data_IF_518812036352
#
_entry.id   IF_518812036352
#
_cell.length_a   1.000
_cell.length_b   1.000
_cell.length_c   1.000
_cell.angle_alpha   90.00
_cell.angle_beta   90.00
_cell.angle_gamma   90.00
#
_symmetry.space_group_name_H-M   'P 1'
#
loop_
_entity.id
_entity.type
_entity.pdbx_description
1 polymer ?
#
# COMPACT_ATOMS: atom_id res chain seq x y z
N UNK A 1 -6.51 12.92 11.56
CA UNK A 1 -6.53 12.06 11.41
C UNK A 1 -5.24 11.13 10.69
N UNK A 2 -5.06 10.32 11.56
CA UNK A 2 -3.74 9.70 10.68
C UNK A 2 -3.94 8.42 10.04
N UNK A 3 -3.21 8.61 8.58
CA UNK A 3 -3.82 7.07 7.79
C UNK A 3 -2.35 6.58 7.14
N UNK A 4 -1.80 5.23 7.26
CA UNK A 4 -0.56 4.87 7.16
C UNK A 4 -1.57 3.85 6.08
N UNK A 5 -0.35 4.00 4.88
CA UNK A 5 -0.54 2.77 3.78
C UNK A 5 0.63 2.43 3.46
N UNK A 6 0.29 0.81 3.28
CA UNK A 6 1.48 0.29 3.13
C UNK A 6 1.27 0.00 1.50
N UNK A 7 2.89 0.13 1.30
CA UNK A 7 2.60 -0.22 -0.23
C UNK A 7 3.99 -1.25 -0.57
N UNK A 8 4.14 -2.05 -1.45
CA UNK A 8 4.80 -2.76 -2.11
C UNK A 8 5.98 -2.32 -3.44
N UNK A 9 7.02 -2.59 -3.38
CA UNK A 9 7.95 -2.40 -4.80
C UNK A 9 7.68 -3.95 -5.53
N UNK A 10 7.24 -3.75 -6.82
CA UNK A 10 7.03 -4.86 -7.46
C UNK A 10 7.36 -4.97 -8.98
N UNK A 11 7.86 -6.23 -9.40
CA UNK A 11 8.18 -5.84 -10.99
C UNK A 11 7.25 -5.28 -11.75
N UNK A 12 8.02 -4.69 -12.97
CA UNK A 12 7.20 -4.51 -14.07
C UNK A 12 7.15 -4.86 -15.06
N UNK A 13 5.64 -5.56 -15.36
CA UNK A 13 5.25 -7.13 -16.11
C UNK A 13 5.17 -6.38 -17.20
N UNK A 14 5.29 -4.87 -17.77
CA UNK A 14 4.99 -3.84 -18.94
C UNK A 14 6.45 -3.76 -19.68
N UNK A 15 7.82 -3.54 -18.49
CA UNK A 15 9.34 -3.81 -19.11
C UNK A 15 9.48 -4.82 -19.89
N UNK A 16 9.28 -5.64 -19.77
CA UNK A 16 9.53 -7.09 -20.26
C UNK A 16 10.53 -7.36 -19.67
N UNK A 17 10.86 -9.06 -20.00
CA UNK A 17 11.47 -10.47 -18.95
C UNK A 17 12.94 -10.27 -19.31
N UNK A 18 13.81 -9.82 -19.01
CA UNK A 18 15.40 -10.16 -19.08
C UNK A 18 15.48 -11.42 -18.33
N UNK A 19 16.87 -12.14 -19.10
CA UNK A 19 16.62 -13.45 -18.64
C UNK A 19 18.97 -13.75 -18.38
N UNK A 20 18.97 -14.32 -17.36
CA UNK A 20 20.92 -14.25 -17.46
C UNK A 20 20.86 -14.93 -18.61
N UNK A 21 22.58 -15.66 -18.62
CA UNK A 21 22.92 -16.67 -20.23
C UNK A 21 22.62 -17.84 -19.63
N UNK A 22 22.38 -17.92 -18.40
CA UNK A 22 21.56 -19.29 -17.75
C UNK A 22 20.50 -19.78 -18.09
N UNK A 23 19.56 -19.04 -18.05
CA UNK A 23 18.40 -18.82 -18.92
C UNK A 23 17.24 -18.40 -17.13
N UNK A 24 17.98 -17.76 -16.23
CA UNK A 24 17.28 -17.51 -15.00
C UNK A 24 16.76 -16.09 -15.27
N UNK A 25 15.72 -16.11 -14.13
CA UNK A 25 15.23 -14.22 -14.46
C UNK A 25 16.37 -13.24 -13.82
N UNK A 26 16.42 -12.35 -14.69
CA UNK A 26 17.72 -11.13 -14.31
C UNK A 26 16.78 -10.32 -13.17
N UNK A 27 16.79 -10.33 -12.06
CA UNK A 27 15.61 -9.77 -11.01
C UNK A 27 16.07 -8.23 -10.96
N UNK A 28 17.77 -8.12 -11.19
CA UNK A 28 18.04 -7.01 -11.04
C UNK A 28 18.31 -5.68 -12.32
N UNK A 29 17.94 -6.80 -13.37
CA UNK A 29 17.65 -5.56 -14.90
C UNK A 29 15.97 -5.39 -15.11
N UNK A 30 15.25 -5.80 -14.03
CA UNK A 30 13.71 -5.88 -14.21
C UNK A 30 13.78 -4.23 -13.67
N UNK A 31 12.61 -3.69 -14.66
CA UNK A 31 12.14 -2.13 -14.15
C UNK A 31 10.81 -2.70 -13.08
N UNK A 32 11.24 -1.78 -11.82
CA UNK A 32 10.59 -2.05 -10.53
C UNK A 32 9.21 -1.15 -10.50
N UNK A 33 7.70 -0.60 -10.12
CA UNK A 33 7.20 0.33 -9.74
C UNK A 33 6.33 -0.35 -8.40
N UNK A 34 5.63 0.77 -7.99
CA UNK A 34 5.06 0.89 -7.08
C UNK A 34 3.37 -0.08 -7.33
N UNK A 35 3.11 -1.27 -6.78
CA UNK A 35 1.79 -1.71 -7.17
C UNK A 35 0.92 -1.03 -7.19
N UNK A 36 0.04 -1.13 -8.20
CA UNK A 36 -1.14 -0.59 -8.81
C UNK A 36 -2.39 -0.24 -8.27
N UNK A 37 -2.20 -1.78 -6.95
CA UNK A 37 -3.63 -1.35 -6.16
C UNK A 37 -3.06 -0.94 -4.52
N UNK A 38 -1.89 -0.77 -4.30
CA UNK A 38 -1.71 -0.01 -3.49
C UNK A 38 -1.19 1.39 -4.12
N UNK A 39 -1.26 1.93 -5.28
CA UNK A 39 -0.99 3.24 -5.48
C UNK A 39 -2.61 3.86 -5.43
N UNK A 40 -3.00 3.14 -6.17
CA UNK A 40 -4.61 3.53 -6.14
C UNK A 40 -4.73 3.88 -4.34
N UNK A 41 -5.13 2.76 -3.27
CA UNK A 41 -4.52 3.16 -1.76
C UNK A 41 -4.17 4.59 -1.18
N UNK A 42 -2.96 4.74 -2.06
CA UNK A 42 -2.43 6.00 -1.97
C UNK A 42 -3.06 7.07 -1.78
N UNK A 43 -3.27 6.87 -3.03
CA UNK A 43 -4.26 8.38 -4.21
C UNK A 43 -5.67 8.37 -2.94
N UNK A 44 -6.50 7.30 -3.07
CA UNK A 44 -7.44 7.79 -1.48
C UNK A 44 -7.36 8.20 -0.41
N UNK A 45 -6.28 7.97 0.09
CA UNK A 45 -5.24 8.52 1.19
C UNK A 45 -5.18 9.77 1.26
N UNK A 46 -4.76 10.20 -0.01
CA UNK A 46 -3.85 11.91 -0.49
C UNK A 46 -4.87 12.48 -0.86
N UNK A 47 -6.06 12.08 -1.22
CA UNK A 47 -7.43 12.60 -1.52
C UNK A 47 -8.37 13.26 0.10
N UNK A 48 -8.11 11.84 1.10
CA UNK A 48 -8.65 12.00 2.43
C UNK A 48 -7.80 13.46 3.07
N UNK A 49 -6.42 13.29 2.92
CA UNK A 49 -5.47 14.63 3.32
C UNK A 49 -6.13 15.56 2.41
N UNK A 50 -6.79 15.97 1.76
CA UNK A 50 -6.48 16.90 0.66
C UNK A 50 -7.79 17.58 1.50
N UNK A 51 -9.37 16.54 1.94
CA UNK A 51 -10.90 16.78 2.22
C UNK A 51 -10.56 17.26 3.66
N UNK A 52 -10.29 16.38 4.54
CA UNK A 52 -9.69 16.25 5.97
C UNK A 52 -8.47 16.73 6.78
N UNK A 53 -7.55 17.22 5.87
CA UNK A 53 -6.32 17.53 6.76
C UNK A 53 -5.96 16.18 7.31
N UNK A 54 -5.86 14.99 6.70
CA UNK A 54 -5.10 13.83 7.28
C UNK A 54 -3.53 13.90 7.05
N UNK A 55 -2.94 13.31 7.69
CA UNK A 55 -1.19 12.98 8.01
C UNK A 55 -0.83 11.50 7.48
N UNK A 56 -0.64 11.81 6.41
CA UNK A 56 -0.40 10.33 5.53
C UNK A 56 0.91 9.87 5.67
N UNK A 57 1.11 8.45 6.06
CA UNK A 57 2.48 7.56 6.29
C UNK A 57 2.97 6.54 5.66
N UNK A 58 3.44 6.86 4.59
CA UNK A 58 3.46 5.06 3.55
C UNK A 58 4.50 4.15 4.20
N UNK A 59 4.67 3.07 4.45
CA UNK A 59 5.27 1.80 4.90
C UNK A 59 5.21 1.10 3.89
N UNK A 60 6.84 0.27 3.64
CA UNK A 60 6.64 -0.50 2.82
C UNK A 60 7.70 -1.42 3.60
N UNK A 61 8.15 -2.94 2.99
CA UNK A 61 8.95 -4.02 3.42
C UNK A 61 9.33 -4.55 1.96
N UNK A 62 10.59 -4.27 1.80
CA UNK A 62 11.49 -4.87 0.74
C UNK A 62 13.00 -4.74 1.47
N UNK A 63 13.90 -4.87 0.04
CA UNK A 63 15.01 -4.78 0.06
C UNK A 63 15.48 -3.18 0.15
N UNK A 64 16.66 -2.47 0.52
CA UNK A 64 17.00 -1.35 0.41
C UNK A 64 16.51 -0.44 -0.69
N UNK A 65 16.23 -0.64 -2.18
CA UNK A 65 15.69 -0.46 -3.48
C UNK A 65 14.53 0.04 -2.85
N UNK A 66 13.49 -0.44 -2.49
CA UNK A 66 11.88 -0.24 -2.02
C UNK A 66 12.19 0.92 -1.53
N UNK A 67 13.24 1.91 -1.54
CA UNK A 67 13.10 3.09 -0.83
C UNK A 67 12.57 4.06 -2.27
N UNK A 68 12.52 3.47 -3.43
CA UNK A 68 12.35 4.20 -4.42
C UNK A 68 10.94 4.42 -4.55
N UNK A 69 9.99 3.53 -4.16
CA UNK A 69 8.28 3.67 -4.19
C UNK A 69 7.83 4.55 -2.89
N UNK A 70 8.86 4.92 -1.62
CA UNK A 70 8.59 5.70 -0.87
C UNK A 70 8.96 7.36 -1.29
N UNK A 71 9.72 7.37 -2.12
CA UNK A 71 10.30 8.85 -3.03
C UNK A 71 9.22 8.96 -3.99
N UNK A 72 8.61 7.53 -4.54
CA UNK A 72 7.36 8.31 -5.32
C UNK A 72 6.28 8.82 -4.53
N UNK A 73 6.07 7.65 -3.51
CA UNK A 73 4.81 7.85 -2.41
C UNK A 73 5.26 9.79 -1.96
N UNK A 74 5.98 10.30 -1.56
CA UNK A 74 6.48 11.21 -1.22
C UNK A 74 6.48 12.51 -2.05
N UNK A 75 6.81 12.24 -3.11
CA UNK A 75 6.43 13.04 -4.75
C UNK A 75 5.09 12.98 -4.88
N UNK A 76 3.87 12.49 -4.79
CA UNK A 76 2.73 12.46 -4.67
C UNK A 76 2.33 12.66 -3.88
N UNK A 77 2.90 13.15 -2.64
CA UNK A 77 1.82 13.97 -1.12
C UNK A 77 2.13 13.45 -0.27
N UNK A 78 2.89 12.05 0.13
CA UNK A 78 2.43 11.65 1.32
C UNK A 78 3.69 12.54 2.66
N UNK A 79 3.35 12.60 3.84
CA UNK A 79 4.21 13.34 4.45
C UNK A 79 5.16 12.48 5.35
N UNK A 80 5.15 11.10 5.33
CA UNK A 80 6.83 10.18 5.89
C UNK A 80 6.65 9.04 5.20
N UNK A 81 7.82 8.50 4.94
CA UNK A 81 8.16 6.71 4.18
C UNK A 81 8.92 5.95 5.56
N UNK A 82 8.40 4.99 5.55
CA UNK A 82 9.13 3.99 6.19
C UNK A 82 9.44 2.65 5.51
N UNK A 83 10.88 2.57 5.90
CA UNK A 83 10.88 1.35 5.09
C UNK A 83 11.61 0.34 6.62
N UNK A 84 11.10 -1.13 5.94
CA UNK A 84 10.81 -2.12 7.08
C UNK A 84 12.39 -2.61 5.93
N UNK A 85 13.25 -2.73 6.20
CA UNK A 85 14.19 -3.80 5.62
C UNK A 85 15.37 -4.89 6.56
N UNK A 86 15.49 -5.80 6.19
CA UNK A 86 16.34 -7.00 6.60
C UNK A 86 16.44 -8.08 6.01
N UNK A 87 17.78 -8.76 6.05
CA UNK A 87 17.91 -10.06 5.11
C UNK A 87 17.05 -10.91 5.98
N UNK A 88 16.91 -10.81 6.81
CA UNK A 88 16.10 -12.13 7.56
C UNK A 88 15.03 -12.11 6.77
N UNK A 89 13.93 -11.02 6.30
CA UNK A 89 12.78 -10.69 5.26
C UNK A 89 13.28 -11.34 4.46
N UNK A 90 14.11 -11.75 3.36
CA UNK A 90 14.16 -12.28 2.46
C UNK A 90 13.26 -13.77 2.35
N UNK A 91 12.53 -14.20 1.28
CA UNK A 91 11.52 -14.96 1.15
C UNK A 91 10.45 -15.11 2.25
N UNK A 92 10.12 -13.99 3.00
CA UNK A 92 8.92 -14.09 3.89
C UNK A 92 7.42 -14.37 2.97
N UNK A 93 6.69 -15.71 3.16
CA UNK A 93 5.34 -15.63 3.02
C UNK A 93 4.71 -14.58 3.26
N UNK A 94 3.45 -14.93 3.07
CA UNK A 94 2.05 -14.22 3.49
C UNK A 94 2.44 -13.85 5.19
N UNK A 95 2.25 -14.88 5.93
CA UNK A 95 2.48 -14.62 6.97
C UNK A 95 3.38 -14.05 7.76
N UNK A 96 5.10 -14.44 7.40
CA UNK A 96 5.91 -13.53 7.93
C UNK A 96 5.77 -11.89 7.74
N UNK A 97 5.26 -11.93 6.47
CA UNK A 97 5.39 -10.51 5.99
C UNK A 97 4.31 -9.83 6.60
N UNK A 98 2.64 -10.41 6.62
CA UNK A 98 1.96 -9.51 7.49
C UNK A 98 2.43 -9.38 9.17
N UNK A 99 3.06 -10.48 9.24
CA UNK A 99 2.83 -10.30 11.06
C UNK A 99 4.55 -9.18 11.08
N UNK A 100 5.14 -9.49 10.05
CA UNK A 100 6.35 -8.00 9.96
C UNK A 100 5.51 -6.73 10.23
N UNK A 101 4.53 -6.77 9.25
CA UNK A 101 4.18 -5.37 8.71
C UNK A 101 3.19 -4.59 10.06
N UNK A 102 2.74 -5.61 10.58
CA UNK A 102 1.72 -5.83 12.11
C UNK A 102 2.67 -5.02 12.67
N UNK A 103 3.99 -5.72 12.91
CA UNK A 103 5.19 -5.36 14.33
C UNK A 103 5.34 -4.07 13.97
N UNK A 104 5.51 -3.54 12.70
CA UNK A 104 6.05 -1.89 12.82
C UNK A 104 4.60 -1.16 12.86
N UNK A 105 3.87 -1.16 12.19
CA UNK A 105 2.48 -0.36 12.62
C UNK A 105 1.73 -0.71 14.40
N UNK A 106 2.74 -1.16 14.74
CA UNK A 106 2.07 -1.33 16.64
C UNK A 106 2.39 -0.19 17.10
N UNK A 107 4.18 0.52 16.34
CA UNK A 107 4.66 1.46 17.12
C UNK A 107 4.49 3.07 15.92
N UNK A 108 3.19 2.87 15.37
CA UNK A 108 2.99 3.94 15.03
C UNK A 108 1.12 4.45 15.41
N UNK A 109 1.01 5.08 15.26
CA UNK A 109 -0.39 5.80 15.54
C UNK A 109 -0.94 5.83 14.16
N UNK A 110 -2.32 5.58 14.12
CA UNK A 110 -3.17 5.27 12.91
C UNK A 110 -4.15 5.35 13.51
N UNK A 111 -5.23 6.06 12.75
CA UNK A 111 -6.80 5.93 12.36
C UNK A 111 -7.22 5.26 11.44
N UNK A 112 -6.78 4.92 10.28
CA UNK A 112 -7.00 4.25 8.91
C UNK A 112 -5.84 3.65 8.66
N UNK A 113 -5.17 2.37 8.16
CA UNK A 113 -4.60 1.68 7.51
C UNK A 113 -5.24 1.43 6.18
N UNK A 114 -4.81 1.43 5.19
CA UNK A 114 -4.86 1.32 3.77
C UNK A 114 -3.79 0.25 2.56
N UNK A 115 -4.18 -0.56 2.64
CA UNK A 115 -2.93 -1.70 1.69
C UNK A 115 -3.96 -1.71 0.30
N UNK A 116 -3.16 -2.17 -1.16
CA UNK A 116 -3.81 -2.68 -1.83
C UNK A 116 -4.06 -4.00 -1.94
N UNK A 117 -5.29 -4.52 -2.24
CA UNK A 117 -6.42 -5.76 -2.61
C UNK A 117 -5.14 -6.80 -2.38
N UNK A 118 -4.38 -6.97 -3.12
CA UNK A 118 -3.21 -7.64 -3.83
C UNK A 118 -1.61 -7.12 -4.40
N UNK A 119 -0.84 -7.94 -4.44
CA UNK A 119 0.18 -7.81 -5.41
C UNK A 119 0.44 -8.59 -6.22
N UNK A 120 0.81 -7.91 -7.50
CA UNK A 120 0.35 -8.19 -8.44
C UNK A 120 1.75 -9.32 -9.10
N UNK A 121 2.48 -9.47 -8.43
CA UNK A 121 3.50 -10.88 -8.57
C UNK A 121 3.36 -12.01 -7.40
N UNK A 122 2.64 -11.71 -6.44
CA UNK A 122 2.25 -12.78 -5.87
C UNK A 122 1.17 -13.24 -5.97
N UNK A 123 -0.10 -12.57 -5.97
CA UNK A 123 -1.75 -12.53 -6.42
C UNK A 123 -2.24 -13.41 -5.06
N UNK A 124 -1.96 -13.22 -3.80
CA UNK A 124 -2.60 -13.85 -2.75
C UNK A 124 -3.47 -13.03 -1.85
N UNK A 125 -4.02 -11.78 -2.22
CA UNK A 125 -5.00 -10.97 -1.60
C UNK A 125 -4.99 -11.24 0.19
N UNK A 126 -3.84 -11.71 1.09
CA UNK A 126 -3.88 -12.27 2.17
C UNK A 126 -3.46 -11.56 2.82
N UNK A 127 -2.39 -10.34 2.33
CA UNK A 127 -0.98 -9.92 3.55
C UNK A 127 -2.35 -8.53 4.53
N UNK A 128 -3.24 -7.70 3.59
CA UNK A 128 -4.42 -6.91 4.38
C UNK A 128 -5.07 -7.47 5.58
N UNK A 129 -5.50 -8.23 4.80
CA UNK A 129 -6.50 -9.03 6.09
C UNK A 129 -6.13 -9.63 7.02
N UNK A 130 -4.10 -10.33 6.95
CA UNK A 130 -3.48 -10.72 7.99
C UNK A 130 -2.93 -10.03 8.95
N UNK A 131 -2.97 -8.43 8.31
CA UNK A 131 -2.44 -7.79 9.11
C UNK A 131 -3.52 -6.53 10.20
N UNK A 132 -4.95 -6.77 9.88
CA UNK A 132 -5.87 -6.67 10.54
C UNK A 132 -5.99 -7.69 11.58
N UNK A 133 -6.06 -8.60 11.34
CA UNK A 133 -6.22 -9.96 12.57
C UNK A 133 -5.07 -9.83 13.45
N UNK A 134 -3.58 -9.40 12.72
CA UNK A 134 -2.80 -9.79 13.81
C UNK A 134 -2.89 -8.00 14.77
N UNK A 135 -3.43 -7.29 14.50
CA UNK A 135 -3.73 -5.77 15.28
C UNK A 135 -4.95 -6.46 16.12
N UNK A 136 -5.77 -6.93 15.85
CA UNK A 136 -7.31 -7.36 16.20
C UNK A 136 -8.16 -5.86 15.59
N UNK A 137 -7.90 -5.66 14.58
CA UNK A 137 -8.85 -4.30 14.12
C UNK A 137 -10.20 -5.44 13.12
N UNK A 138 -11.06 -4.22 12.93
CA UNK A 138 -11.64 -4.61 11.86
C UNK A 138 -11.10 -4.24 10.59
N UNK A 139 -11.55 -5.19 9.46
CA UNK A 139 -10.94 -5.04 8.02
C UNK A 139 -12.57 -4.62 7.06
N UNK A 140 -11.83 -4.56 5.82
CA UNK A 140 -13.22 -3.92 4.56
C UNK A 140 -12.21 -4.15 3.73
N UNK A 141 -12.72 -5.31 2.84
CA UNK A 141 -11.54 -5.68 1.77
C UNK A 141 -12.69 -5.03 0.54
N UNK A 142 -11.50 -5.03 -0.82
CA UNK A 142 -12.36 -5.25 -1.88
C UNK A 142 -12.89 -3.42 -1.92
N UNK A 143 -11.94 -2.90 -1.49
CA UNK A 143 -12.88 -1.16 -1.65
C UNK A 143 -12.74 -0.34 -3.17
N UNK A 144 -14.25 0.08 -3.75
CA UNK A 144 -14.17 0.82 -4.67
C UNK A 144 -14.41 2.64 -4.40
N UNK A 145 -14.65 2.43 -3.15
CA UNK A 145 -15.55 4.07 -2.71
C UNK A 145 -14.88 4.01 -1.11
N UNK A 146 -14.75 5.47 -0.94
CA UNK A 146 -14.49 5.09 1.11
C UNK A 146 -14.67 6.77 0.87
N UNK A 147 -15.63 6.74 2.07
CA UNK A 147 -16.05 8.11 2.87
C UNK A 147 -15.86 8.18 4.66
N UNK A 148 -15.40 9.25 4.83
CA UNK A 148 -15.39 9.44 6.53
C UNK A 148 -16.39 10.08 7.18
N UNK A 149 -16.90 9.65 7.87
CA UNK A 149 -17.98 10.07 8.43
C UNK A 149 -17.35 10.11 10.15
N UNK A 150 -17.61 11.08 10.64
CA UNK A 150 -17.24 11.17 12.48
C UNK A 150 -16.28 10.14 12.22
N UNK A 151 -16.28 9.33 13.74
CA UNK A 151 -15.22 8.42 13.78
C UNK A 151 -15.17 7.15 13.10
N UNK A 152 -15.35 7.09 11.79
CA UNK A 152 -16.42 5.95 11.35
C UNK A 152 -16.03 5.84 9.68
N UNK A 153 -15.26 4.77 8.40
CA UNK A 153 -15.30 4.96 7.43
C UNK A 153 -16.42 4.14 7.05
N UNK A 154 -17.23 4.69 5.52
CA UNK A 154 -18.09 4.23 4.55
C UNK A 154 -17.44 3.70 3.45
N UNK A 155 -17.40 2.44 3.48
CA UNK A 155 -16.48 1.63 2.01
C UNK A 155 -17.83 0.94 1.03
N UNK A 156 -18.02 1.41 -0.02
CA UNK A 156 -18.41 0.36 -1.02
C UNK A 156 -17.51 -0.97 -1.34
N UNK A 157 -18.00 -1.75 -0.91
CA UNK A 157 -16.89 -3.21 -1.21
C UNK A 157 -17.57 -3.53 -2.76
N UNK A 158 -16.64 -4.11 -3.31
CA UNK A 158 -17.12 -4.78 -4.94
C UNK A 158 -17.21 -5.95 -4.67
N UNK A 159 -18.21 -7.09 -5.44
CA UNK A 159 -18.27 -7.95 -5.87
C UNK A 159 -18.63 -8.01 -7.15
N UNK A 160 -18.69 -9.25 -7.89
CA UNK A 160 -19.28 -9.48 -9.03
C UNK A 160 -19.93 -8.84 -10.17
N UNK A 161 -20.98 -8.77 -9.50
CA UNK A 161 -22.73 -8.12 -9.92
C UNK A 161 -23.48 -7.48 -8.95
N UNK A 162 -22.61 -6.99 -7.78
CA UNK A 162 -23.38 -6.31 -6.37
C UNK A 162 -21.84 -5.52 -6.06
N UNK A 163 -22.20 -4.34 -5.40
CA UNK A 163 -21.29 -3.95 -4.21
C UNK A 163 -21.92 -3.66 -2.70
N UNK A 164 -21.16 -4.12 -1.66
CA UNK A 164 -21.85 -3.75 0.02
C UNK A 164 -21.53 -2.31 0.52
N UNK A 165 -22.01 -1.48 0.33
CA UNK A 165 -21.78 -0.79 1.59
C UNK A 165 -21.70 -0.94 2.90
N UNK A 166 -20.29 -0.93 3.84
CA UNK A 166 -19.48 -1.29 5.04
C UNK A 166 -19.74 0.35 5.86
N UNK A 167 -19.99 -0.38 7.29
CA UNK A 167 -19.92 1.36 7.92
C UNK A 167 -18.63 0.37 8.61
N UNK A 168 -17.22 0.72 9.33
CA UNK A 168 -16.80 0.13 9.97
C UNK A 168 -15.78 1.53 11.37
N UNK A 169 -16.31 1.44 12.30
CA UNK A 169 -15.03 2.03 13.35
C UNK A 169 -13.95 2.10 13.36
N UNK A 170 -13.24 3.56 12.95
CA UNK A 170 -11.91 3.18 13.23
C UNK A 170 -10.89 2.95 14.28
N UNK A 171 -10.04 2.66 14.59
CA UNK A 171 -8.89 2.07 13.68
C UNK A 171 -9.55 1.08 13.13
N UNK A 172 -9.03 1.10 11.77
CA UNK A 172 -9.82 -0.47 10.61
C UNK A 172 -8.67 -0.60 9.26
N UNK A 173 -8.61 -1.33 8.76
CA UNK A 173 -7.66 -1.56 7.67
C UNK A 173 -8.71 -1.86 6.81
N UNK A 174 -8.77 -0.94 5.09
CA UNK A 174 -9.29 -1.29 4.03
C UNK A 174 -7.94 -1.89 3.04
N UNK A 175 -8.57 -2.62 2.10
CA UNK A 175 -7.98 -3.00 1.22
C UNK A 175 -8.36 -2.35 -0.30
N UNK A 176 -7.82 -1.79 -1.10
CA UNK A 176 -8.04 -0.91 -2.06
C UNK A 176 -7.58 -1.66 -2.97
N UNK A 177 -8.59 -1.46 -4.22
CA UNK A 177 -8.74 -2.14 -5.61
C UNK A 177 -8.06 -1.22 -6.57
N UNK A 178 -7.16 -1.51 -7.75
CA UNK A 178 -6.72 -0.29 -8.63
C UNK A 178 -7.91 0.55 -9.07
N UNK A 179 -9.23 -0.33 -9.37
CA UNK A 179 -10.40 1.13 -9.74
C UNK A 179 -10.77 2.14 -8.84
N UNK A 180 -10.38 1.92 -7.09
CA UNK A 180 -10.82 2.88 -6.51
C UNK A 180 -9.95 4.19 -7.01
N UNK A 181 -8.92 4.74 -7.57
CA UNK A 181 -9.00 5.92 -7.91
C UNK A 181 -7.70 6.55 -8.87
N UNK A 182 -8.01 6.64 -10.01
CA UNK A 182 -6.96 7.00 -10.50
C UNK A 182 -6.06 7.99 -9.89
N UNK A 183 -4.69 7.35 -10.04
CA UNK A 183 -3.26 8.02 -8.96
C UNK A 183 -3.33 9.57 -9.70
N UNK A 184 -2.19 10.48 -8.91
CA UNK A 184 -2.26 11.80 -9.45
C UNK A 184 -0.83 11.14 -9.96
N UNK A 185 -0.27 12.04 -10.56
CA UNK A 185 0.87 11.79 -11.15
C UNK A 185 1.96 12.67 -10.37
N UNK A 186 3.34 11.79 -10.06
CA UNK A 186 3.91 12.35 -9.25
C UNK A 186 4.81 13.19 -9.26
N UNK A 187 5.09 14.79 -8.74
CA UNK A 187 6.16 15.48 -8.76
C UNK A 187 7.70 15.81 -8.38
N UNK A 188 8.63 14.43 -9.11
CA UNK A 188 9.40 14.26 -8.93
C UNK A 188 10.56 15.31 -8.84
N UNK A 189 10.04 16.34 -9.90
CA UNK A 189 10.95 17.85 -10.33
C UNK A 189 11.12 18.30 -8.99
N UNK A 190 10.23 18.39 -7.75
CA UNK A 190 9.95 19.26 -6.56
C UNK A 190 10.97 18.77 -5.56
N UNK A 191 10.99 17.28 -5.44
CA UNK A 191 11.37 16.57 -4.41
C UNK A 191 12.77 16.23 -4.64
N UNK A 192 13.55 16.90 -5.81
CA UNK A 192 15.02 17.11 -6.35
C UNK A 192 15.58 18.14 -6.31
N UNK A 193 14.87 19.36 -5.59
CA UNK A 193 15.61 20.39 -5.39
C UNK A 193 16.12 20.91 -3.76
N UNK A 194 15.22 19.87 -3.14
CA UNK A 194 15.34 20.05 -1.78
C UNK A 194 16.35 19.56 -0.98
N UNK A 195 16.73 18.71 -1.66
CA UNK A 195 18.17 17.92 -0.90
C UNK A 195 19.58 18.62 -0.91
#
# INVERSE_FOLDING_TARGET
MKIVVCVKQVPDTKGGVKFNPDGTLDRGAMLTIMNPDDKAGLEAALRLKDQYGAEVTVLTMGLPKAEEVLREAMAMGADKGILVTDRVLGGADTWATSQTLAGALRNLEYDLIITGRQAIDGDTAQVGPQISEHLGIPVISYAQKIEVEGDSVIVERQFDDRYHVLKAKMPCLITALAELNEPRRSEERRVGKEC
#
